data_IF_781969240567
#
_entry.id   IF_781969240567
#
_cell.length_a   1.000
_cell.length_b   1.000
_cell.length_c   1.000
_cell.angle_alpha   90.00
_cell.angle_beta   90.00
_cell.angle_gamma   90.00
#
_symmetry.space_group_name_H-M   'P 1'
#
loop_
_entity.id
_entity.type
_entity.pdbx_description
1 polymer ?
#
# COMPACT_ATOMS: atom_id res chain seq x y z
N UNK A 1 5.76 -16.56 -1.22
CA UNK A 1 5.25 -15.90 -2.51
C UNK A 1 3.32 -16.59 -1.44
N UNK A 2 3.28 -17.37 -1.69
CA UNK A 2 1.94 -17.82 -0.60
C UNK A 2 1.53 -17.31 -0.10
N UNK A 3 2.42 -16.52 1.04
CA UNK A 3 1.82 -15.50 2.11
C UNK A 3 0.90 -14.10 1.70
N UNK A 4 2.20 -13.84 0.27
CA UNK A 4 0.95 -12.42 -0.31
C UNK A 4 -0.48 -12.98 -0.68
N UNK A 5 -0.47 -14.20 -1.68
CA UNK A 5 -2.49 -14.36 -2.07
C UNK A 5 -3.24 -15.00 -0.79
N UNK A 6 -2.29 -15.49 0.31
CA UNK A 6 -2.79 -15.58 1.71
C UNK A 6 -3.32 -15.03 2.36
N UNK A 7 -2.48 -13.74 2.26
CA UNK A 7 -2.94 -12.46 3.02
C UNK A 7 -4.53 -11.59 2.34
N UNK A 8 -4.60 -11.83 1.07
CA UNK A 8 -5.95 -11.38 0.24
C UNK A 8 -7.13 -12.35 0.86
N UNK A 9 -6.95 -13.31 0.66
CA UNK A 9 -7.84 -14.56 0.97
C UNK A 9 -8.12 -14.50 2.49
N UNK A 10 -7.03 -13.90 3.60
CA UNK A 10 -7.45 -13.60 4.90
C UNK A 10 -8.40 -12.87 5.20
N UNK A 11 -8.24 -11.81 4.42
CA UNK A 11 -8.58 -10.53 4.34
C UNK A 11 -10.11 -10.24 4.01
N UNK A 12 -10.46 -11.69 3.24
CA UNK A 12 -12.15 -11.52 2.43
C UNK A 12 -12.88 -12.07 3.24
N UNK A 13 -12.15 -13.75 4.07
CA UNK A 13 -12.76 -15.00 4.58
C UNK A 13 -12.97 -14.65 6.39
N UNK A 14 -12.14 -13.97 6.64
CA UNK A 14 -12.45 -13.45 8.03
C UNK A 14 -13.02 -12.34 8.62
N UNK A 15 -13.76 -12.25 9.61
CA UNK A 15 -14.12 -11.40 10.10
C UNK A 15 -13.20 -10.54 10.67
N UNK A 16 -12.96 -8.77 10.58
CA UNK A 16 -12.20 -8.20 11.63
C UNK A 16 -12.68 -7.62 12.55
N UNK A 17 -11.46 -7.29 13.24
CA UNK A 17 -12.10 -5.99 14.32
C UNK A 17 -11.89 -4.37 14.02
N UNK A 18 -13.19 -4.03 14.56
CA UNK A 18 -13.12 -2.34 14.28
C UNK A 18 -12.35 -2.28 14.73
N UNK A 19 -11.51 -1.99 15.65
CA UNK A 19 -10.20 -1.90 16.64
C UNK A 19 -9.21 -1.67 15.59
N UNK A 20 -9.05 -2.85 15.08
CA UNK A 20 -7.95 -3.03 14.18
C UNK A 20 -8.01 -2.37 13.10
N UNK A 21 -8.85 -2.11 12.46
CA UNK A 21 -9.13 -0.83 11.35
C UNK A 21 -9.22 0.73 12.26
N UNK A 22 -9.40 1.03 13.46
CA UNK A 22 -9.33 1.77 13.61
C UNK A 22 -7.58 2.29 14.19
N UNK A 23 -7.10 1.51 14.49
CA UNK A 23 -5.50 1.71 14.60
C UNK A 23 -4.67 1.88 13.49
N UNK A 24 -5.10 1.01 12.47
CA UNK A 24 -4.81 1.36 10.85
C UNK A 24 -4.71 2.66 10.20
N UNK A 25 -6.27 3.20 10.31
CA UNK A 25 -6.63 4.57 10.25
C UNK A 25 -5.68 5.28 11.23
N UNK A 26 -5.39 5.74 12.52
CA UNK A 26 -4.60 6.28 13.29
C UNK A 26 -3.03 6.15 12.33
N UNK A 27 -2.83 5.14 12.55
CA UNK A 27 -1.18 4.96 11.66
C UNK A 27 -0.82 5.23 10.51
N UNK A 28 -2.24 5.41 9.43
CA UNK A 28 -2.41 6.30 8.19
C UNK A 28 -2.30 8.21 8.57
N UNK A 29 -3.16 8.27 9.02
CA UNK A 29 -3.28 9.46 9.04
C UNK A 29 -1.91 10.10 10.15
N UNK A 30 -1.49 9.78 10.88
CA UNK A 30 0.10 9.96 11.75
C UNK A 30 1.25 10.39 10.54
N UNK A 31 1.34 9.11 9.45
CA UNK A 31 2.13 9.38 8.29
C UNK A 31 2.08 10.63 7.49
N UNK A 32 0.40 10.86 7.19
CA UNK A 32 -0.09 12.12 6.55
C UNK A 32 0.51 13.24 7.29
N UNK A 33 0.00 13.25 8.90
CA UNK A 33 0.49 14.51 9.33
C UNK A 33 1.66 14.58 10.01
N UNK A 34 2.37 13.92 9.56
CA UNK A 34 3.80 14.14 10.12
C UNK A 34 4.38 15.45 9.98
N UNK A 35 5.21 16.14 11.10
CA UNK A 35 5.87 17.33 10.42
C UNK A 35 6.82 17.39 9.89
N UNK A 36 7.52 18.15 8.47
CA UNK A 36 8.80 18.45 8.06
C UNK A 36 9.40 19.29 8.62
N UNK A 37 10.49 19.57 7.91
CA UNK A 37 11.26 20.36 8.06
C UNK A 37 11.23 21.67 6.95
N UNK A 38 10.90 23.14 7.42
CA UNK A 38 10.49 24.22 6.56
C UNK A 38 11.03 23.73 5.28
N UNK A 39 11.93 23.40 4.56
CA UNK A 39 12.47 23.43 2.98
C UNK A 39 11.58 21.91 3.06
N UNK A 40 11.55 20.86 3.42
CA UNK A 40 11.03 19.76 3.01
C UNK A 40 9.17 20.06 2.90
N UNK A 41 8.31 20.88 3.68
CA UNK A 41 7.13 21.28 3.34
C UNK A 41 7.06 22.24 2.28
N UNK A 42 7.88 23.71 2.10
CA UNK A 42 7.90 24.18 0.88
C UNK A 42 7.74 23.54 -0.27
N UNK A 43 9.05 22.40 -0.70
CA UNK A 43 9.09 21.12 -1.68
C UNK A 43 7.54 20.66 -1.75
N UNK A 44 7.43 20.10 -1.06
CA UNK A 44 5.96 19.03 -0.69
C UNK A 44 4.68 20.07 -1.26
N UNK A 45 4.92 21.26 -0.56
CA UNK A 45 3.80 22.04 -0.89
C UNK A 45 3.44 22.30 -2.49
N UNK A 46 4.84 22.71 -2.77
CA UNK A 46 5.04 23.07 -4.24
C UNK A 46 4.68 21.82 -5.82
N UNK A 47 4.80 20.83 -5.57
CA UNK A 47 4.85 19.80 -5.61
C UNK A 47 3.55 19.19 -5.67
N UNK A 48 3.04 19.22 -4.20
CA UNK A 48 1.44 18.79 -4.27
C UNK A 48 0.75 19.56 -5.26
N UNK A 49 0.82 21.16 -4.67
CA UNK A 49 -0.26 21.92 -5.71
C UNK A 49 0.22 21.59 -7.28
N UNK A 50 1.56 21.21 -7.85
CA UNK A 50 1.69 21.11 -9.12
C UNK A 50 0.79 19.89 -9.46
N UNK A 51 0.46 19.15 -9.05
CA UNK A 51 -0.40 17.44 -9.32
C UNK A 51 -1.41 17.90 -8.91
N UNK A 52 -2.31 18.93 -8.30
CA UNK A 52 -3.60 19.32 -8.70
C UNK A 52 -4.15 18.70 -6.90
N UNK A 53 -2.83 18.42 -5.97
CA UNK A 53 -3.01 18.21 -4.57
C UNK A 53 -3.56 19.54 -3.77
N UNK A 54 -4.00 20.37 -3.77
CA UNK A 54 -4.05 21.06 -3.36
C UNK A 54 -4.53 21.23 -1.35
N UNK A 55 -4.72 22.36 -0.55
CA UNK A 55 -4.80 21.90 0.49
C UNK A 55 -6.20 21.59 0.52
N UNK A 56 -7.10 21.84 -0.24
CA UNK A 56 -8.28 21.52 -0.09
C UNK A 56 -8.64 20.22 -0.75
N UNK A 57 -7.96 19.81 -1.51
CA UNK A 57 -8.14 18.03 -1.98
C UNK A 57 -6.98 17.16 -0.40
N UNK A 58 -6.10 18.05 0.42
CA UNK A 58 -5.34 17.03 1.09
C UNK A 58 -6.49 16.69 2.42
N UNK A 59 -7.18 17.82 2.63
CA UNK A 59 -8.31 17.67 3.97
C UNK A 59 -9.57 16.93 3.41
N UNK A 60 -9.77 16.66 2.29
CA UNK A 60 -11.72 15.95 1.66
C UNK A 60 -9.98 14.58 2.04
N UNK A 61 -9.13 14.35 1.33
CA UNK A 61 -8.70 13.27 1.42
C UNK A 61 -8.15 12.62 2.76
N UNK A 62 -7.89 13.13 3.77
CA UNK A 62 -7.96 13.22 5.11
C UNK A 62 -9.10 12.73 5.56
N UNK A 63 -10.22 13.53 5.32
CA UNK A 63 -11.69 13.23 5.93
C UNK A 63 -12.02 11.73 5.49
N UNK A 64 -11.63 11.53 3.81
CA UNK A 64 -12.31 10.32 3.53
C UNK A 64 -11.88 9.17 4.20
N UNK A 65 -10.36 8.80 4.53
CA UNK A 65 -9.09 7.74 5.24
C UNK A 65 -10.03 7.45 6.78
N UNK A 66 -10.37 8.65 7.22
CA UNK A 66 -11.32 8.30 8.56
C UNK A 66 -12.34 7.94 8.31
N UNK A 67 -12.96 7.69 7.06
CA UNK A 67 -14.39 7.38 6.99
C UNK A 67 -14.35 5.66 6.20
N UNK A 68 -12.90 5.03 6.12
CA UNK A 68 -12.59 3.65 5.65
C UNK A 68 -13.21 2.68 6.62
N UNK A 69 -14.23 1.92 5.62
CA UNK A 69 -14.84 0.79 6.33
C UNK A 69 -14.15 -0.70 5.61
N UNK A 70 -14.31 -1.38 6.73
CA UNK A 70 -13.70 -2.75 5.89
C UNK A 70 -14.14 -3.71 5.06
N UNK A 71 -15.69 -3.26 4.62
CA UNK A 71 -15.94 -3.58 3.53
C UNK A 71 -15.66 -2.60 2.29
N UNK A 72 -14.82 -1.48 1.92
CA UNK A 72 -14.29 -0.54 1.77
C UNK A 72 -12.90 -1.40 1.10
N UNK A 73 -12.35 -1.91 1.99
CA UNK A 73 -10.72 -2.50 2.13
C UNK A 73 -11.44 -4.12 1.05
N UNK A 74 -12.31 -4.40 2.05
CA UNK A 74 -12.38 -5.93 0.61
C UNK A 74 -12.83 -5.90 -0.66
N UNK A 75 -13.70 -4.76 -0.72
CA UNK A 75 -13.67 -4.10 -2.49
C UNK A 75 -12.62 -3.99 -2.86
N UNK A 76 -11.73 -2.93 -2.26
CA UNK A 76 -10.76 -2.71 -3.40
C UNK A 76 -9.69 -3.85 -3.09
N UNK A 77 -9.28 -4.71 -2.32
CA UNK A 77 -8.31 -5.53 -2.54
C UNK A 77 -9.01 -6.44 -3.53
N UNK A 78 -10.33 -6.87 -3.72
CA UNK A 78 -10.90 -7.48 -4.90
C UNK A 78 -10.68 -7.08 -6.03
N UNK A 79 -10.78 -5.75 -6.52
CA UNK A 79 -10.77 -4.87 -7.53
C UNK A 79 -9.50 -4.58 -7.90
N UNK A 80 -8.20 -4.81 -6.87
CA UNK A 80 -7.49 -4.12 -7.56
C UNK A 80 -5.89 -5.32 -7.27
N UNK A 81 -6.01 -5.81 -6.21
CA UNK A 81 -5.01 -7.25 -5.92
C UNK A 81 -5.24 -8.33 -6.66
N UNK A 82 -5.62 -8.33 -8.28
CA UNK A 82 -5.45 -9.84 -8.63
C UNK A 82 -3.60 -10.13 -8.69
N UNK A 83 -4.25 -11.52 -7.96
CA UNK A 83 -2.40 -12.36 -8.31
C UNK A 83 -2.36 -12.66 -9.59
N UNK A 84 -3.39 -12.74 -10.77
CA UNK A 84 -3.21 -13.31 -12.03
C UNK A 84 -2.68 -11.75 -12.82
N UNK A 85 -2.73 -10.47 -12.42
CA UNK A 85 -2.28 -9.60 -12.34
C UNK A 85 -0.95 -9.08 -11.89
N UNK A 86 -0.22 -9.86 -10.68
CA UNK A 86 1.01 -9.63 -10.53
C UNK A 86 2.09 -9.74 -11.16
N UNK A 87 3.13 -8.46 -10.75
CA UNK A 87 4.43 -8.65 -11.29
C UNK A 87 5.06 -9.04 -10.36
N UNK A 88 5.98 -9.69 -10.25
CA UNK A 88 6.80 -10.28 -9.02
C UNK A 88 8.62 -10.40 -9.53
N UNK A 89 9.38 -9.52 -8.05
CA UNK A 89 10.87 -9.12 -8.71
C UNK A 89 11.29 -9.65 -7.78
N UNK A 90 12.26 -10.39 -7.90
CA UNK A 90 13.22 -11.08 -6.52
C UNK A 90 15.03 -10.49 -6.59
N UNK A 91 15.38 -10.05 -5.63
CA UNK A 91 16.77 -10.32 -5.20
C UNK A 91 17.36 -10.86 -5.07
N UNK A 92 18.29 -11.98 -5.27
CA UNK A 92 18.94 -12.58 -4.81
C UNK A 92 20.27 -13.04 -5.11
N UNK A 93 20.77 -13.70 -4.20
CA UNK A 93 22.83 -14.19 -4.69
C UNK A 93 22.44 -15.32 -5.75
N UNK A 94 23.90 -15.09 -6.49
CA UNK A 94 23.59 -16.45 -7.30
C UNK A 94 23.36 -18.01 -6.46
N UNK A 95 24.12 -18.14 -5.25
CA UNK A 95 24.19 -19.58 -4.87
C UNK A 95 22.32 -19.86 -4.96
N UNK A 96 21.54 -18.94 -4.61
CA UNK A 96 19.74 -18.98 -4.28
C UNK A 96 19.54 -18.81 -5.42
N UNK A 97 19.52 -18.37 -6.57
CA UNK A 97 19.34 -18.83 -7.79
C UNK A 97 18.21 -19.95 -7.81
N UNK A 98 18.72 -21.43 -7.92
CA UNK A 98 18.25 -22.20 -7.60
C UNK A 98 17.00 -22.78 -7.14
N UNK A 99 16.87 -22.17 -5.96
CA UNK A 99 15.69 -22.10 -5.09
C UNK A 99 14.45 -21.38 -5.50
N UNK A 100 14.54 -20.21 -6.61
CA UNK A 100 13.63 -19.61 -6.79
C UNK A 100 13.24 -19.52 -8.24
N UNK A 101 13.87 -20.63 -8.72
CA UNK A 101 13.52 -21.22 -10.61
C UNK A 101 12.27 -21.66 -10.37
N UNK A 102 11.38 -22.02 -9.41
CA UNK A 102 9.74 -22.14 -9.62
C UNK A 102 9.10 -20.90 -10.26
N UNK A 103 9.77 -19.86 -9.80
CA UNK A 103 8.72 -18.37 -9.66
C UNK A 103 9.01 -18.40 -11.63
N UNK A 104 9.40 -19.08 -12.26
CA UNK A 104 10.12 -18.82 -13.83
C UNK A 104 9.94 -16.88 -13.47
N UNK A 105 10.95 -16.27 -13.10
CA UNK A 105 11.41 -14.80 -13.40
C UNK A 105 12.14 -14.91 -14.31
N UNK A 106 12.28 -13.71 -15.08
CA UNK A 106 13.04 -13.21 -16.07
C UNK A 106 14.46 -13.03 -15.13
N UNK A 107 15.55 -13.27 -15.50
CA UNK A 107 16.96 -13.21 -14.77
C UNK A 107 17.60 -12.29 -15.76
N UNK A 108 17.53 -10.95 -14.88
CA UNK A 108 19.26 -10.51 -14.81
C UNK A 108 19.87 -10.13 -13.95
N UNK A 109 20.96 -10.11 -14.22
CA UNK A 109 22.43 -10.17 -13.84
C UNK A 109 22.62 -8.58 -13.93
N UNK A 110 22.71 -7.39 -12.54
CA UNK A 110 23.46 -6.30 -12.55
C UNK A 110 24.58 -6.20 -12.70
#
# INVERSE_FOLDING_TARGET
>A
MEDFDNSLEWLQKNDHEARTLEEAILGAISQIDRPGSPAGEVITSFFSNLHGRTPKWRRKFRQLITKVTIDDLKQVATTYLQPKLANIAVLTSPEKLASVSSLRLIHKIL
#
